data_IF_592498886456
#
_entry.id   IF_592498886456
#
_cell.length_a   1.000
_cell.length_b   1.000
_cell.length_c   1.000
_cell.angle_alpha   90.00
_cell.angle_beta   90.00
_cell.angle_gamma   90.00
#
_symmetry.space_group_name_H-M   'P 1'
#
loop_
_entity.id
_entity.type
_entity.pdbx_description
1 polymer ?
#
# COMPACT_ATOMS: atom_id res chain seq x y z
N UNK A 1 -8.46 -8.12 -10.35
CA UNK A 1 -7.29 -6.90 -10.72
C UNK A 1 -6.09 -7.11 -9.87
N UNK A 2 -6.48 -6.94 -8.83
CA UNK A 2 -5.20 -7.13 -7.57
C UNK A 2 -3.92 -7.68 -7.58
N UNK A 3 -4.30 -9.02 -8.14
CA UNK A 3 -2.81 -10.08 -8.35
C UNK A 3 -2.38 -9.46 -9.13
N UNK A 4 -2.69 -8.34 -10.31
CA UNK A 4 -1.97 -8.10 -11.52
C UNK A 4 -0.71 -6.80 -10.96
N UNK A 5 -1.82 -5.98 -10.70
CA UNK A 5 -1.25 -4.97 -9.65
C UNK A 5 -0.12 -5.58 -8.85
N UNK A 6 0.19 -6.55 -7.83
CA UNK A 6 1.28 -6.79 -6.68
C UNK A 6 2.06 -7.35 -7.47
N UNK A 7 1.78 -8.34 -8.89
CA UNK A 7 2.66 -8.61 -9.31
C UNK A 7 3.73 -7.41 -10.14
N UNK A 8 2.86 -6.71 -11.04
CA UNK A 8 3.66 -5.45 -11.22
C UNK A 8 4.56 -4.60 -10.15
N UNK A 9 4.03 -4.28 -9.08
CA UNK A 9 4.59 -3.58 -7.74
C UNK A 9 6.10 -4.53 -7.45
N UNK A 10 6.02 -5.62 -7.39
CA UNK A 10 6.85 -6.43 -7.20
C UNK A 10 7.91 -6.36 -8.19
N UNK A 11 7.95 -6.40 -9.24
CA UNK A 11 8.84 -6.39 -10.45
C UNK A 11 9.64 -4.84 -10.77
N UNK A 12 9.03 -3.89 -9.66
CA UNK A 12 9.37 -2.29 -10.07
C UNK A 12 10.43 -2.08 -9.15
N UNK A 13 11.11 -1.69 -9.69
CA UNK A 13 13.15 -1.56 -8.88
C UNK A 13 13.22 -0.33 -9.41
N UNK A 14 13.60 0.73 -7.98
CA UNK A 14 13.99 2.08 -8.76
C UNK A 14 14.75 2.42 -8.06
N UNK A 15 15.97 2.70 -8.11
CA UNK A 15 17.55 3.31 -7.58
C UNK A 15 17.94 4.48 -7.15
N UNK A 16 18.34 5.40 -6.64
CA UNK A 16 18.86 6.58 -6.33
C UNK A 16 17.73 7.45 -5.61
N UNK A 17 16.19 6.86 -5.34
CA UNK A 17 15.42 7.86 -5.07
C UNK A 17 14.49 6.84 -4.18
N UNK A 18 14.00 7.62 -3.13
CA UNK A 18 13.26 7.56 -2.33
C UNK A 18 11.68 7.26 -2.69
N UNK A 19 10.81 6.51 -3.01
CA UNK A 19 9.46 6.55 -3.53
C UNK A 19 8.62 5.60 -2.22
N UNK A 20 7.45 6.18 -2.46
CA UNK A 20 6.30 5.45 -1.97
C UNK A 20 5.87 4.06 -2.32
N UNK A 21 6.53 3.39 -3.12
CA UNK A 21 6.65 2.06 -3.66
C UNK A 21 6.66 1.17 -2.04
N UNK A 22 6.91 0.82 -1.03
CA UNK A 22 6.95 0.13 0.55
C UNK A 22 5.65 0.54 0.89
N UNK A 23 5.02 1.71 0.71
CA UNK A 23 3.64 1.82 0.99
C UNK A 23 2.41 1.07 0.23
N UNK A 24 2.49 1.05 -0.91
CA UNK A 24 1.77 0.39 -1.49
C UNK A 24 1.95 -1.09 -2.09
N UNK A 25 3.12 -1.36 -1.68
CA UNK A 25 3.44 -2.90 -1.58
C UNK A 25 2.72 -3.59 -0.37
N UNK A 26 2.73 -2.95 1.19
CA UNK A 26 1.67 -3.08 1.89
C UNK A 26 0.27 -3.10 1.89
N UNK A 27 -0.02 -2.07 1.21
CA UNK A 27 -1.64 -1.40 0.91
C UNK A 27 -1.83 -2.16 -0.02
N UNK A 28 -1.58 -3.33 -1.08
CA UNK A 28 -1.80 -3.83 -2.14
C UNK A 28 -1.94 -5.41 -1.33
N UNK A 29 -1.51 -5.72 -0.17
CA UNK A 29 -2.00 -7.17 0.60
C UNK A 29 -2.90 -6.59 1.83
N UNK A 30 -3.18 -5.41 1.83
CA UNK A 30 -3.88 -5.27 2.77
C UNK A 30 -5.58 -5.76 2.76
N UNK A 31 -6.19 -6.57 3.73
CA UNK A 31 -7.84 -6.51 3.34
C UNK A 31 -8.59 -5.77 3.44
N UNK A 32 -8.67 -4.67 3.88
CA UNK A 32 -9.76 -3.58 4.01
C UNK A 32 -9.52 -3.35 2.60
N UNK A 33 -8.49 -2.93 1.90
CA UNK A 33 -8.03 -2.44 0.21
C UNK A 33 -8.50 -3.50 -0.24
N UNK A 34 -8.80 -4.60 -0.40
CA UNK A 34 -9.11 -6.23 -0.92
C UNK A 34 -10.52 -5.73 -1.01
N UNK A 35 -11.03 -6.10 0.46
CA UNK A 35 -12.64 -5.87 0.16
C UNK A 35 -13.02 -4.68 -0.30
N UNK A 36 -12.74 -3.48 -0.28
CA UNK A 36 -13.03 -2.54 -0.74
C UNK A 36 -13.47 -1.39 0.88
N UNK A 37 -13.66 -1.59 2.11
CA UNK A 37 -13.79 -1.93 3.50
C UNK A 37 -12.84 -0.19 3.68
N UNK A 38 -12.67 1.10 2.64
CA UNK A 38 -11.89 1.98 3.09
C UNK A 38 -13.14 3.38 3.01
N UNK A 39 -12.49 4.24 3.04
CA UNK A 39 -13.38 5.65 3.07
C UNK A 39 -11.86 6.93 2.61
N UNK A 40 -12.53 7.80 2.67
CA UNK A 40 -11.46 9.00 2.49
C UNK A 40 -10.35 9.27 3.43
N UNK A 41 -10.57 8.68 4.37
CA UNK A 41 -9.84 9.22 6.06
C UNK A 41 -9.30 8.06 6.39
N UNK A 42 -9.53 6.85 5.72
CA UNK A 42 -9.21 5.35 6.35
C UNK A 42 -7.29 5.59 6.16
N UNK A 43 -6.94 6.31 5.11
CA UNK A 43 -5.44 6.06 4.85
C UNK A 43 -4.86 7.01 5.71
N UNK A 44 -5.53 8.35 6.47
CA UNK A 44 -4.42 9.24 7.70
C UNK A 44 -4.83 8.09 8.74
N UNK A 45 -6.06 7.30 9.38
CA UNK A 45 -5.98 6.32 10.30
C UNK A 45 -5.08 5.07 10.45
N UNK A 46 -4.88 4.28 9.44
CA UNK A 46 -4.03 3.72 9.02
C UNK A 46 -2.55 4.27 9.13
N UNK A 47 -2.04 5.04 8.60
CA UNK A 47 -0.81 5.71 8.83
C UNK A 47 -0.17 6.24 10.14
N UNK A 48 -1.21 6.97 10.97
CA UNK A 48 -1.33 6.95 12.55
C UNK A 48 -1.11 5.54 13.34
N UNK A 49 -2.15 4.51 13.05
CA UNK A 49 -2.06 3.52 13.55
C UNK A 49 -0.50 2.67 13.33
N UNK A 50 -0.14 3.28 12.64
CA UNK A 50 0.94 2.92 12.14
C UNK A 50 2.60 3.51 13.10
N UNK A 51 2.33 4.19 12.81
CA UNK A 51 3.04 5.46 13.52
C UNK A 51 3.82 5.28 15.15
N UNK A 52 2.56 4.59 15.69
CA UNK A 52 2.05 4.69 17.18
C UNK A 52 3.09 3.13 17.33
N UNK A 53 3.94 2.34 16.44
CA UNK A 53 4.27 1.25 16.97
C UNK A 53 5.42 1.13 16.62
#
# INVERSE_FOLDING_TARGET
CMMRLRRALDEFVVDGIKTTLTLFRELVTNQDIANGDYDIHWLEKYLAARQEA
#
